data_IF_935678561861
#
_entry.id   IF_935678561861
#
_cell.length_a   1.000
_cell.length_b   1.000
_cell.length_c   1.000
_cell.angle_alpha   90.00
_cell.angle_beta   90.00
_cell.angle_gamma   90.00
#
_symmetry.space_group_name_H-M   'P 1'
#
loop_
_entity.id
_entity.type
_entity.pdbx_description
1 polymer ?
#
# COMPACT_ATOMS: atom_id res chain seq x y z
N UNK A 1 -24.08 17.99 10.30
CA UNK A 1 -23.78 16.42 9.78
C UNK A 1 -22.56 16.67 10.35
N UNK A 2 -22.34 15.82 11.31
CA UNK A 2 -20.93 15.24 12.23
C UNK A 2 -20.20 14.31 11.45
N UNK A 3 -19.47 15.16 10.75
CA UNK A 3 -18.45 14.17 10.13
C UNK A 3 -17.01 13.69 10.67
N UNK A 4 -16.76 12.75 11.15
CA UNK A 4 -15.39 11.76 11.72
C UNK A 4 -15.84 11.66 13.19
N UNK A 5 -17.04 11.10 13.30
CA UNK A 5 -17.44 10.66 14.82
C UNK A 5 -17.42 8.84 14.10
N UNK A 6 -17.01 8.46 15.18
CA UNK A 6 -16.51 7.00 15.91
C UNK A 6 -18.00 6.79 15.78
N UNK A 7 -18.47 5.27 14.95
CA UNK A 7 -19.44 4.84 15.07
C UNK A 7 -19.41 3.35 16.29
N UNK A 8 -20.96 3.01 16.44
CA UNK A 8 -21.01 1.47 17.52
C UNK A 8 -20.57 0.45 16.11
N UNK A 9 -20.06 -0.48 17.01
CA UNK A 9 -19.91 -1.80 16.14
C UNK A 9 -21.49 -2.56 16.31
N UNK A 10 -21.50 -3.33 15.48
CA UNK A 10 -22.55 -4.57 16.45
C UNK A 10 -22.33 -4.81 17.63
N UNK A 11 -21.20 -5.39 17.84
CA UNK A 11 -21.25 -5.23 19.29
C UNK A 11 -20.96 -4.29 20.17
N UNK A 12 -21.33 -3.35 20.19
CA UNK A 12 -21.03 -2.06 20.97
C UNK A 12 -19.70 -1.53 21.51
N UNK A 13 -18.98 -1.85 20.12
CA UNK A 13 -17.71 -1.42 20.59
C UNK A 13 -17.28 0.16 19.70
N UNK A 14 -16.53 1.21 20.29
CA UNK A 14 -16.26 2.92 19.64
C UNK A 14 -15.64 2.23 18.22
N UNK A 15 -15.91 2.28 16.94
CA UNK A 15 -14.92 1.67 16.16
C UNK A 15 -14.88 3.40 14.69
N UNK A 16 -13.62 2.86 13.75
CA UNK A 16 -13.65 4.06 12.95
C UNK A 16 -14.98 3.94 12.23
N UNK A 17 -15.34 4.96 11.66
CA UNK A 17 -16.63 5.04 10.68
C UNK A 17 -15.88 4.93 9.15
N UNK A 18 -16.24 3.97 8.62
CA UNK A 18 -15.59 3.66 7.10
C UNK A 18 -16.65 3.73 5.94
N UNK A 19 -17.97 3.72 6.31
CA UNK A 19 -18.92 3.99 5.71
C UNK A 19 -19.18 5.00 4.65
N UNK A 20 -18.97 6.19 5.82
CA UNK A 20 -19.16 7.41 5.60
C UNK A 20 -18.18 8.80 4.91
N UNK A 21 -17.15 8.04 5.13
CA UNK A 21 -16.04 8.61 4.25
C UNK A 21 -15.69 8.46 3.15
N UNK A 22 -15.23 9.91 2.58
CA UNK A 22 -15.20 10.05 1.48
C UNK A 22 -13.66 8.89 0.30
N UNK A 23 -12.70 8.43 1.97
CA UNK A 23 -11.61 7.73 1.36
C UNK A 23 -12.08 6.69 2.34
N UNK A 24 -11.85 5.37 2.27
CA UNK A 24 -11.98 3.87 2.53
C UNK A 24 -10.34 3.53 2.52
N UNK A 25 -10.30 2.62 3.36
CA UNK A 25 -8.73 2.22 3.70
C UNK A 25 -9.28 0.82 3.07
N UNK A 26 -8.89 -0.18 2.26
CA UNK A 26 -8.59 -1.25 1.96
C UNK A 26 -7.76 -2.12 2.59
N UNK A 27 -6.47 -1.83 2.31
CA UNK A 27 -4.81 -2.59 3.45
C UNK A 27 -4.43 -1.25 3.14
N UNK A 28 -3.64 -2.12 4.56
CA UNK A 28 -2.50 -1.68 5.52
C UNK A 28 -1.99 -2.46 6.10
N UNK A 29 -0.53 -2.91 5.18
CA UNK A 29 0.26 -3.54 5.83
C UNK A 29 1.72 -3.34 5.55
N UNK A 30 2.19 -4.23 6.49
CA UNK A 30 3.99 -3.51 6.43
C UNK A 30 4.73 -5.33 5.80
N UNK A 31 5.49 -4.64 4.92
CA UNK A 31 5.92 -5.94 3.98
C UNK A 31 7.54 -5.35 3.87
N UNK A 32 8.72 -6.51 3.73
CA UNK A 32 9.67 -6.61 3.62
C UNK A 32 9.86 -7.09 2.53
N UNK A 33 11.01 -5.95 1.67
CA UNK A 33 10.91 -6.67 0.51
C UNK A 33 12.85 -6.91 0.36
N UNK A 34 12.99 -8.20 -0.08
CA UNK A 34 14.82 -8.51 -0.30
C UNK A 34 14.99 -8.31 -1.96
N UNK A 35 16.31 -8.39 -2.03
CA UNK A 35 16.77 -8.01 -3.24
C UNK A 35 16.06 -9.15 -4.17
N UNK A 36 15.82 -8.29 -5.93
CA UNK A 36 14.83 -9.91 -6.97
C UNK A 36 13.58 -10.08 -6.14
N UNK A 37 12.99 -9.64 -4.79
CA UNK A 37 11.98 -10.02 -4.59
C UNK A 37 10.82 -9.42 -4.79
N UNK A 38 9.58 -10.18 -5.55
CA UNK A 38 8.29 -9.91 -5.90
C UNK A 38 7.36 -10.23 -4.96
N UNK A 39 6.85 -9.08 -4.46
CA UNK A 39 5.45 -9.03 -3.31
C UNK A 39 4.13 -8.81 -4.10
N UNK A 40 3.40 -9.58 -4.40
CA UNK A 40 2.08 -9.32 -4.87
C UNK A 40 0.83 -9.51 -3.35
N UNK A 41 0.54 -8.34 -3.57
CA UNK A 41 -0.30 -8.10 -2.12
C UNK A 41 -2.37 -8.12 -3.01
N UNK A 42 -2.74 -9.28 -2.70
CA UNK A 42 -4.27 -9.63 -3.60
C UNK A 42 -5.17 -8.77 -2.16
N UNK A 43 -5.77 -7.73 -3.39
CA UNK A 43 -6.62 -6.68 -2.22
C UNK A 43 -8.06 -6.27 -3.33
N UNK A 44 -8.98 -7.40 -2.39
CA UNK A 44 -10.19 -7.38 -2.84
C UNK A 44 -11.13 -5.86 -3.08
N UNK A 45 -11.29 -5.74 -3.84
CA UNK A 45 -11.97 -4.73 -4.28
C UNK A 45 -11.39 -3.24 -4.83
N UNK A 46 -10.37 -3.39 -5.15
CA UNK A 46 -8.89 -2.73 -5.75
C UNK A 46 -9.14 -2.57 -6.91
N UNK A 47 -9.34 -1.71 -7.64
CA UNK A 47 -9.64 -0.88 -9.28
C UNK A 47 -8.54 -0.05 -9.40
N UNK A 48 -8.16 0.68 -9.94
CA UNK A 48 -6.80 1.16 -10.48
C UNK A 48 -7.78 3.07 -10.94
N UNK A 49 -8.78 2.81 -11.40
CA UNK A 49 -9.82 3.81 -11.48
C UNK A 49 -10.16 4.39 -10.82
N UNK A 50 -10.13 3.68 -9.17
CA UNK A 50 -11.04 4.68 -7.93
C UNK A 50 -10.19 4.22 -7.04
N UNK A 51 -9.16 3.53 -6.84
CA UNK A 51 -8.42 3.43 -5.93
C UNK A 51 -6.83 3.91 -5.98
N UNK A 52 -6.35 4.39 -5.28
CA UNK A 52 -4.71 4.37 -4.85
C UNK A 52 -4.09 4.05 -4.12
N UNK A 53 -3.12 3.02 -4.36
CA UNK A 53 -2.09 2.77 -3.68
C UNK A 53 -0.71 3.29 -3.67
N UNK A 54 -0.51 3.16 -2.37
CA UNK A 54 1.13 4.14 -1.95
C UNK A 54 1.61 3.10 -1.08
N UNK A 55 3.31 3.03 -1.44
CA UNK A 55 4.18 2.86 -0.71
C UNK A 55 4.76 4.08 0.10
N UNK A 56 4.89 3.26 1.68
CA UNK A 56 4.78 4.26 2.44
C UNK A 56 6.76 3.95 3.28
N UNK A 57 8.24 4.60 3.00
CA UNK A 57 9.22 3.48 3.91
C UNK A 57 8.63 4.08 4.76
N UNK A 58 9.28 2.87 6.17
CA UNK A 58 9.11 2.95 7.72
C UNK A 58 10.68 3.21 8.08
N UNK A 59 11.60 3.12 7.12
CA UNK A 59 12.94 3.36 7.56
C UNK A 59 13.33 4.13 7.01
N UNK A 60 14.20 5.19 7.81
CA UNK A 60 14.97 5.59 6.52
C UNK A 60 15.90 5.41 5.62
N UNK A 61 16.36 5.83 4.39
CA UNK A 61 17.61 5.19 3.25
C UNK A 61 18.85 5.09 4.43
N UNK A 62 19.38 4.19 4.28
CA UNK A 62 20.71 4.07 4.91
C UNK A 62 21.95 4.65 3.86
N UNK A 63 21.52 5.00 2.73
CA UNK A 63 22.56 5.61 2.08
C UNK A 63 21.85 5.98 0.77
N UNK A 64 22.97 6.62 -0.33
CA UNK A 64 22.39 6.78 -1.42
C UNK A 64 22.52 5.80 -2.48
N UNK A 65 22.93 4.91 -2.20
CA UNK A 65 22.35 3.35 -2.92
C UNK A 65 21.19 2.80 -3.70
N UNK A 66 21.28 2.46 -4.90
CA UNK A 66 20.21 1.36 -5.18
C UNK A 66 19.19 0.92 -4.14
N UNK A 67 20.07 -0.03 -3.31
CA UNK A 67 19.97 -0.81 -2.21
C UNK A 67 18.10 0.16 -1.52
N UNK A 68 18.56 1.27 -0.93
CA UNK A 68 18.01 1.93 -0.11
C UNK A 68 16.62 2.54 -1.09
N UNK A 69 16.64 2.50 -2.19
CA UNK A 69 15.40 3.51 -2.91
C UNK A 69 14.19 2.80 -3.00
N UNK A 70 13.34 3.54 -3.31
CA UNK A 70 11.95 3.14 -3.52
C UNK A 70 11.14 1.90 -4.67
N UNK A 71 10.77 1.12 -4.50
CA UNK A 71 10.77 -0.07 -5.10
C UNK A 71 9.85 0.26 -6.19
N UNK A 72 9.90 -0.50 -7.18
CA UNK A 72 8.90 -0.55 -8.43
C UNK A 72 7.41 -0.95 -8.22
N UNK A 73 6.29 -0.14 -8.51
CA UNK A 73 5.08 -0.71 -7.82
C UNK A 73 4.10 -0.66 -9.32
N UNK A 74 3.22 -2.05 -9.37
CA UNK A 74 2.17 -1.88 -10.38
C UNK A 74 1.19 -2.38 -10.32
N UNK A 75 0.37 -2.08 -10.41
CA UNK A 75 -0.91 -2.51 -9.83
C UNK A 75 -2.15 -2.56 -11.11
N UNK A 76 -2.64 -3.51 -11.14
CA UNK A 76 -4.31 -4.08 -11.62
C UNK A 76 -5.40 -4.45 -10.37
N UNK A 77 -6.31 -5.09 -11.62
CA UNK A 77 -7.66 -4.92 -10.66
C UNK A 77 -7.55 -6.21 -9.81
N UNK A 78 -7.55 -6.06 -8.21
CA UNK A 78 -7.86 -7.06 -7.76
C UNK A 78 -6.27 -7.07 -6.90
N UNK A 79 -5.44 -6.50 -7.29
CA UNK A 79 -3.97 -6.63 -6.90
C UNK A 79 -3.13 -5.58 -7.17
N UNK A 80 -2.05 -5.43 -6.63
CA UNK A 80 -0.59 -4.57 -6.23
C UNK A 80 -0.07 -5.47 -6.30
N UNK A 81 1.28 -5.36 -7.30
CA UNK A 81 2.53 -5.91 -7.29
C UNK A 81 4.10 -5.22 -7.22
N UNK A 82 4.47 -5.36 -6.55
CA UNK A 82 5.68 -4.55 -5.26
C UNK A 82 6.90 -5.43 -6.35
N UNK A 83 7.88 -4.47 -6.59
CA UNK A 83 8.96 -5.37 -7.38
C UNK A 83 10.27 -4.33 -6.46
N UNK A 84 11.51 -5.13 -6.37
CA UNK A 84 12.65 -4.39 -5.98
C UNK A 84 13.10 -3.55 -6.91
N UNK A 85 12.92 -3.68 -7.92
CA UNK A 85 13.25 -3.41 -8.96
C UNK A 85 12.47 -2.76 -9.93
N UNK A 86 12.59 -2.21 -11.15
CA UNK A 86 11.92 -1.96 -12.30
C UNK A 86 12.48 -3.04 -13.19
N UNK A 87 11.25 -3.85 -14.12
CA UNK A 87 11.70 -4.94 -14.79
C UNK A 87 12.33 -5.07 -16.11
N UNK A 88 12.70 -3.76 -16.75
CA UNK A 88 13.56 -3.27 -17.71
C UNK A 88 15.02 -2.76 -16.74
N UNK A 89 14.93 -2.86 -15.80
CA UNK A 89 16.33 -2.42 -15.13
C UNK A 89 17.61 -3.41 -15.63
N UNK A 90 18.66 -3.21 -16.12
CA UNK A 90 19.64 -4.21 -15.92
C UNK A 90 20.09 -4.56 -14.85
N UNK A 91 20.78 -5.29 -14.70
CA UNK A 91 21.90 -5.90 -13.24
C UNK A 91 20.52 -6.54 -12.60
N UNK A 92 21.05 -7.28 -11.38
CA UNK A 92 20.72 -8.16 -10.48
C UNK A 92 20.25 -7.35 -9.39
N UNK A 93 20.84 -5.84 -9.20
CA UNK A 93 20.32 -5.05 -8.12
C UNK A 93 19.23 -4.66 -8.12
N UNK A 94 18.31 -4.46 -6.37
CA UNK A 94 17.14 -3.57 -6.46
C UNK A 94 17.32 -3.57 -4.87
N UNK A 95 15.77 -2.82 -4.32
CA UNK A 95 15.93 -2.38 -3.52
C UNK A 95 15.39 -3.05 -2.20
N UNK A 96 16.18 -3.20 -1.12
CA UNK A 96 16.13 -3.75 0.17
C UNK A 96 15.14 -3.05 1.28
N UNK A 97 14.44 -2.87 1.56
CA UNK A 97 12.99 -2.09 1.93
C UNK A 97 12.08 -2.63 3.02
N UNK A 98 11.90 -2.42 4.10
CA UNK A 98 10.39 -2.38 4.88
C UNK A 98 9.77 -1.31 4.56
N UNK A 99 8.86 -1.24 4.19
CA UNK A 99 7.56 -0.54 3.79
C UNK A 99 6.34 -0.89 4.00
N UNK A 100 5.59 0.26 3.87
CA UNK A 100 4.00 0.39 4.83
C UNK A 100 3.18 -0.10 3.14
N UNK A 101 2.36 -0.48 2.69
CA UNK A 101 1.50 -0.74 1.53
C UNK A 101 -0.35 -0.18 2.16
N UNK A 102 -0.23 1.37 1.72
CA UNK A 102 -1.60 1.76 2.01
C UNK A 102 -2.62 1.30 1.06
N UNK A 103 -3.73 1.06 0.77
CA UNK A 103 -4.23 0.88 -0.46
C UNK A 103 -5.80 1.72 0.06
N UNK A 104 -6.02 3.01 -0.85
CA UNK A 104 -7.46 3.92 -0.51
C UNK A 104 -8.16 3.85 -1.81
N UNK A 105 -9.86 3.67 -1.54
CA UNK A 105 -10.48 3.98 -2.52
C UNK A 105 -11.30 5.24 -2.24
N UNK A 106 -11.07 5.89 -3.33
CA UNK A 106 -12.50 6.76 -3.57
C UNK A 106 -14.01 6.85 -3.45
N UNK A 107 -14.78 7.02 -2.42
CA UNK A 107 -16.25 7.01 -2.43
C UNK A 107 -16.75 8.35 -3.15
N UNK A 108 -16.83 8.49 -4.70
CA UNK A 108 -17.61 8.95 -5.25
C UNK A 108 -19.34 8.64 -4.92
#
# INVERSE_FOLDING_TARGET
MTYGVRTWSANGVLEMDTDSYTYQVLHNAVYTLAMGAVVTANIAGFNPATCTAVILPTQAAANNYCYSAMPFMSVGVGSVVVRSKHPNEPGAIGSTIQFRLLVMRFKN
#
